data_IF_508111656862
#
_entry.id   IF_508111656862
#
_cell.length_a   1.000
_cell.length_b   1.000
_cell.length_c   1.000
_cell.angle_alpha   90.00
_cell.angle_beta   90.00
_cell.angle_gamma   90.00
#
_symmetry.space_group_name_H-M   'P 1'
#
loop_
_entity.id
_entity.type
_entity.pdbx_description
1 polymer ?
#
# COMPACT_ATOMS: atom_id res chain seq x y z
N UNK A 1 -7.83 22.59 -12.11
CA UNK A 1 -7.13 22.83 -10.76
C UNK A 1 -6.29 22.21 -10.52
N UNK A 2 -4.86 22.67 -10.78
CA UNK A 2 -3.50 22.06 -10.48
C UNK A 2 -3.05 22.08 -9.64
N UNK A 3 -3.27 20.81 -8.46
CA UNK A 3 -2.71 20.43 -7.29
C UNK A 3 -1.94 19.25 -7.46
N UNK A 4 -0.23 19.71 -6.97
CA UNK A 4 0.63 18.65 -6.88
C UNK A 4 1.25 18.03 -8.24
N UNK A 5 0.90 19.30 -9.30
CA UNK A 5 1.36 18.82 -10.96
C UNK A 5 0.15 18.21 -11.63
N UNK A 6 -0.48 18.13 -10.81
CA UNK A 6 -2.01 16.98 -12.35
C UNK A 6 -3.19 17.90 -12.46
N UNK A 7 -3.51 18.03 -13.16
CA UNK A 7 -4.86 18.77 -13.46
C UNK A 7 -6.18 17.43 -13.03
N UNK A 8 -6.78 18.47 -12.05
CA UNK A 8 -7.73 18.21 -12.00
C UNK A 8 -8.90 18.83 -12.38
N UNK A 9 -10.13 18.16 -12.82
CA UNK A 9 -11.26 18.43 -13.12
C UNK A 9 -12.34 18.73 -11.84
N UNK A 10 -12.68 20.40 -11.48
CA UNK A 10 -13.67 20.37 -10.44
C UNK A 10 -15.26 19.98 -10.96
N UNK A 11 -15.14 18.76 -11.21
CA UNK A 11 -16.94 18.18 -11.22
C UNK A 11 -17.39 18.16 -9.89
N UNK A 12 -18.54 18.90 -9.80
CA UNK A 12 -19.32 19.00 -8.35
C UNK A 12 -20.08 17.52 -8.79
N UNK A 13 -20.86 17.26 -7.29
CA UNK A 13 -21.65 16.32 -7.46
C UNK A 13 -22.53 15.67 -8.65
N UNK A 14 -22.43 14.89 -9.62
CA UNK A 14 -23.45 13.80 -10.61
C UNK A 14 -25.09 14.20 -10.30
N UNK A 15 -25.17 14.10 -9.01
CA UNK A 15 -26.80 14.20 -7.96
C UNK A 15 -27.23 15.96 -7.73
N UNK A 16 -27.97 16.27 -7.86
CA UNK A 16 -28.31 17.69 -7.59
C UNK A 16 -28.45 17.97 -5.56
N UNK A 17 -28.15 19.10 -5.41
CA UNK A 17 -27.88 18.55 -3.85
C UNK A 17 -30.03 18.92 -3.39
N UNK A 18 -30.27 18.42 -2.33
CA UNK A 18 -32.02 18.24 -1.91
C UNK A 18 -32.36 19.89 -2.09
N UNK A 19 -33.49 19.66 -2.92
CA UNK A 19 -34.64 20.59 -3.28
C UNK A 19 -33.93 22.02 -4.45
N UNK A 20 -32.86 21.58 -4.87
CA UNK A 20 -31.78 22.49 -5.64
C UNK A 20 -32.63 21.64 -7.43
N UNK A 21 -32.32 22.52 -8.08
CA UNK A 21 -33.06 21.96 -9.50
C UNK A 21 -31.89 21.54 -10.15
N UNK A 22 -31.61 20.43 -11.11
CA UNK A 22 -30.50 20.00 -11.70
C UNK A 22 -29.54 21.15 -12.37
N UNK A 23 -28.35 20.86 -13.09
CA UNK A 23 -28.01 21.57 -13.81
C UNK A 23 -26.44 21.33 -14.39
N UNK A 24 -26.21 21.53 -15.86
CA UNK A 24 -25.43 21.24 -16.62
C UNK A 24 -25.15 19.57 -16.70
N UNK A 25 -24.15 18.81 -16.24
CA UNK A 25 -23.70 17.25 -16.03
C UNK A 25 -24.93 16.97 -15.37
N UNK A 26 -25.82 17.16 -14.13
CA UNK A 26 -26.54 17.05 -13.55
C UNK A 26 -27.48 16.35 -14.32
N UNK A 27 -28.17 17.26 -15.52
CA UNK A 27 -29.54 17.04 -16.32
C UNK A 27 -29.50 15.64 -17.19
N UNK A 28 -28.58 15.35 -17.27
CA UNK A 28 -28.06 13.94 -17.98
C UNK A 28 -28.52 12.91 -17.18
N UNK A 29 -28.51 12.32 -15.68
CA UNK A 29 -28.48 11.90 -14.98
C UNK A 29 -29.57 11.74 -14.47
N UNK A 30 -30.27 13.54 -13.61
CA UNK A 30 -30.99 13.51 -12.87
C UNK A 30 -32.40 13.62 -13.46
N UNK A 31 -33.47 12.84 -13.70
CA UNK A 31 -34.64 13.63 -14.46
C UNK A 31 -34.91 13.65 -15.63
N UNK A 32 -34.53 13.09 -16.93
CA UNK A 32 -34.23 13.07 -17.89
C UNK A 32 -35.56 13.62 -18.42
N UNK A 33 -37.04 12.75 -18.15
CA UNK A 33 -38.19 13.41 -19.35
C UNK A 33 -38.39 14.98 -19.01
N UNK A 34 -38.30 15.66 -17.97
CA UNK A 34 -37.97 17.52 -17.69
C UNK A 34 -36.55 17.38 -17.93
N UNK A 35 -35.76 16.88 -18.58
CA UNK A 35 -34.39 17.86 -19.14
C UNK A 35 -34.46 18.88 -19.58
N UNK A 36 -35.63 19.10 -20.65
CA UNK A 36 -35.98 20.15 -21.84
C UNK A 36 -36.65 21.19 -20.84
N UNK A 37 -37.41 21.01 -20.13
CA UNK A 37 -38.23 22.09 -19.24
C UNK A 37 -37.20 22.60 -18.38
N UNK A 38 -35.98 21.74 -17.68
CA UNK A 38 -34.65 21.95 -16.85
C UNK A 38 -33.95 23.09 -17.50
N UNK A 39 -33.83 22.43 -18.72
CA UNK A 39 -32.50 23.13 -19.70
C UNK A 39 -33.59 24.84 -19.78
N UNK A 40 -34.97 24.76 -20.45
CA UNK A 40 -35.23 26.18 -20.52
C UNK A 40 -35.63 26.97 -19.59
N UNK A 41 -35.85 26.31 -18.58
CA UNK A 41 -36.03 27.12 -17.16
C UNK A 41 -34.68 27.74 -16.70
N UNK A 42 -33.49 27.17 -16.88
CA UNK A 42 -32.52 27.51 -16.37
C UNK A 42 -31.31 29.15 -17.13
N UNK A 43 -32.25 29.27 -18.25
CA UNK A 43 -31.88 30.09 -19.25
C UNK A 43 -33.30 31.32 -19.48
N UNK A 44 -34.33 30.98 -18.85
CA UNK A 44 -35.64 31.73 -18.44
C UNK A 44 -35.17 33.56 -18.46
N UNK A 45 -34.19 33.90 -17.79
CA UNK A 45 -33.75 35.31 -17.46
C UNK A 45 -33.50 35.81 -18.76
N UNK A 46 -32.97 35.33 -19.97
CA UNK A 46 -32.61 35.76 -21.08
C UNK A 46 -33.77 36.44 -21.94
N UNK A 47 -33.61 37.57 -22.57
CA UNK A 47 -34.82 38.50 -23.70
C UNK A 47 -34.65 37.63 -25.17
N UNK A 48 -33.95 36.77 -25.19
CA UNK A 48 -33.57 36.43 -26.31
C UNK A 48 -34.84 34.81 -26.23
N UNK A 49 -35.47 34.89 -26.64
CA UNK A 49 -36.40 33.26 -26.58
C UNK A 49 -35.99 31.92 -27.51
N UNK A 50 -35.54 31.02 -26.13
CA UNK A 50 -34.44 29.78 -27.20
C UNK A 50 -35.90 29.26 -27.60
N UNK A 51 -35.15 28.96 -29.09
CA UNK A 51 -36.70 28.03 -29.96
C UNK A 51 -35.86 26.62 -29.48
N UNK A 52 -37.93 25.98 -28.95
CA UNK A 52 -37.19 24.56 -28.66
C UNK A 52 -36.73 23.68 -29.30
N UNK A 53 -37.39 24.03 -30.82
CA UNK A 53 -36.66 22.67 -31.98
C UNK A 53 -35.34 23.01 -31.97
N UNK A 54 -35.00 23.60 -31.77
CA UNK A 54 -33.19 24.12 -31.92
C UNK A 54 -32.73 23.38 -30.85
N UNK A 55 -32.99 23.34 -29.87
CA UNK A 55 -32.55 22.39 -28.18
C UNK A 55 -32.78 21.17 -28.57
N UNK A 56 -33.68 20.83 -29.11
CA UNK A 56 -34.42 19.62 -29.40
C UNK A 56 -33.26 18.78 -30.62
N UNK A 57 -33.14 20.00 -31.73
CA UNK A 57 -32.39 19.32 -32.49
C UNK A 57 -30.67 19.21 -31.88
N UNK A 58 -30.24 20.01 -31.32
CA UNK A 58 -28.87 20.01 -30.57
C UNK A 58 -29.00 18.73 -29.41
N UNK A 59 -29.78 18.48 -28.81
CA UNK A 59 -29.81 17.11 -28.25
C UNK A 59 -29.77 16.02 -28.87
N UNK A 60 -30.58 15.96 -29.62
CA UNK A 60 -30.58 14.73 -30.17
C UNK A 60 -29.03 14.60 -31.36
N UNK A 61 -28.73 15.63 -31.88
CA UNK A 61 -27.05 15.41 -32.47
C UNK A 61 -26.39 15.12 -31.05
N UNK A 62 -25.96 15.80 -29.71
CA UNK A 62 -25.17 15.12 -29.02
C UNK A 62 -25.72 13.74 -28.52
N UNK A 63 -27.06 13.51 -28.41
CA UNK A 63 -27.38 12.06 -28.06
C UNK A 63 -26.80 11.02 -29.04
N UNK A 64 -26.77 11.37 -30.73
CA UNK A 64 -26.25 10.49 -31.93
C UNK A 64 -24.25 10.28 -31.95
N UNK A 65 -24.23 11.58 -31.63
CA UNK A 65 -22.64 12.06 -31.93
C UNK A 65 -21.69 12.15 -30.58
N UNK A 66 -22.52 12.51 -29.52
CA UNK A 66 -21.15 12.64 -28.37
C UNK A 66 -21.37 11.38 -27.39
N UNK A 67 -20.12 10.89 -27.35
CA UNK A 67 -20.03 9.91 -26.19
C UNK A 67 -20.31 9.42 -25.49
N UNK A 68 -19.92 11.13 -24.58
CA UNK A 68 -19.71 10.93 -23.43
C UNK A 68 -21.12 11.36 -22.79
N UNK A 69 -22.21 11.82 -23.37
CA UNK A 69 -23.65 12.14 -23.33
C UNK A 69 -24.32 10.61 -23.08
N UNK A 70 -24.05 9.85 -24.01
CA UNK A 70 -24.21 8.46 -24.23
C UNK A 70 -23.77 7.81 -23.02
N UNK A 71 -22.75 7.88 -22.69
CA UNK A 71 -21.88 7.51 -21.51
C UNK A 71 -22.75 7.78 -19.98
N UNK A 72 -22.96 9.18 -20.03
CA UNK A 72 -23.93 9.74 -18.81
C UNK A 72 -25.61 9.04 -18.34
N UNK A 73 -25.97 8.81 -20.17
CA UNK A 73 -27.19 8.32 -20.13
C UNK A 73 -27.35 6.69 -19.22
N UNK A 74 -26.20 5.93 -19.86
CA UNK A 74 -25.74 4.81 -19.38
C UNK A 74 -25.97 4.61 -18.00
N UNK A 75 -24.53 5.36 -17.02
CA UNK A 75 -24.81 5.58 -15.56
C UNK A 75 -26.31 5.42 -14.91
N UNK A 76 -27.07 6.26 -15.21
CA UNK A 76 -28.14 6.93 -15.30
C UNK A 76 -29.37 5.46 -15.10
N UNK A 77 -29.03 4.31 -16.20
CA UNK A 77 -30.16 3.50 -16.58
C UNK A 77 -29.70 1.98 -15.63
N UNK A 78 -28.60 2.44 -14.98
CA UNK A 78 -27.70 1.73 -13.42
C UNK A 78 -28.07 1.99 -12.23
N UNK A 79 -28.12 3.37 -12.23
CA UNK A 79 -28.03 3.51 -10.87
C UNK A 79 -30.38 3.72 -10.12
N UNK A 80 -31.08 3.61 -11.40
CA UNK A 80 -32.10 3.33 -11.08
C UNK A 80 -32.35 1.87 -10.65
N UNK A 81 -32.06 1.37 -10.99
CA UNK A 81 -31.66 -0.18 -10.98
C UNK A 81 -31.09 -0.52 -9.44
N UNK A 82 -32.19 -0.94 -8.63
CA UNK A 82 -31.72 -0.92 -7.08
C UNK A 82 -31.21 -1.70 -6.41
N UNK A 83 -30.36 -2.25 -7.21
CA UNK A 83 -29.56 -4.18 -7.01
C UNK A 83 -28.33 -4.20 -7.60
N UNK A 84 -26.98 -2.99 -7.42
CA UNK A 84 -25.96 -3.11 -7.69
C UNK A 84 -25.06 -3.32 -6.64
N UNK A 85 -24.71 -4.70 -6.95
CA UNK A 85 -23.43 -4.91 -5.71
C UNK A 85 -22.02 -4.33 -6.27
N UNK A 86 -21.28 -4.25 -4.91
CA UNK A 86 -19.94 -3.63 -5.45
C UNK A 86 -18.68 -4.50 -5.48
N UNK A 87 -18.16 -4.46 -6.98
CA UNK A 87 -17.75 -5.99 -7.68
C UNK A 87 -16.21 -5.13 -7.95
N UNK A 88 -15.24 -5.88 -7.52
CA UNK A 88 -13.74 -6.01 -8.38
C UNK A 88 -13.20 -7.00 -9.12
N UNK A 89 -12.39 -6.58 -10.42
CA UNK A 89 -11.99 -7.33 -11.98
C UNK A 89 -10.30 -7.90 -11.57
N UNK A 90 -10.30 -9.05 -11.88
CA UNK A 90 -8.78 -9.16 -12.43
C UNK A 90 -8.96 -10.29 -13.60
N UNK A 91 -8.11 -9.86 -14.32
CA UNK A 91 -7.61 -10.59 -15.68
C UNK A 91 -6.58 -11.41 -15.55
N UNK A 92 -6.82 -12.70 -15.83
CA UNK A 92 -5.77 -13.65 -15.75
C UNK A 92 -5.28 -13.91 -17.47
N UNK A 93 -4.14 -14.19 -17.96
CA UNK A 93 -3.47 -14.88 -19.00
C UNK A 93 -3.36 -14.00 -20.29
N UNK A 94 -2.13 -13.59 -20.04
CA UNK A 94 -1.28 -13.94 -21.74
C UNK A 94 0.77 -13.70 -21.70
N UNK A 95 0.97 -14.58 -21.73
CA UNK A 95 2.69 -14.65 -21.81
C UNK A 95 3.22 -13.12 -23.03
N UNK A 96 4.39 -12.94 -22.56
CA UNK A 96 4.85 -11.57 -23.18
C UNK A 96 4.32 -11.31 -24.81
N UNK A 97 4.51 -10.31 -25.16
CA UNK A 97 5.13 -9.59 -26.09
C UNK A 97 4.52 -7.57 -26.27
N UNK A 98 6.24 -7.41 -26.30
CA UNK A 98 6.62 -5.86 -26.41
C UNK A 98 5.40 -4.47 -25.87
N UNK A 99 6.04 -4.20 -25.11
CA UNK A 99 7.26 -2.41 -24.50
C UNK A 99 6.22 -1.45 -25.01
N UNK A 100 5.39 -1.57 -25.06
CA UNK A 100 4.11 -0.11 -25.15
C UNK A 100 3.02 -0.20 -24.28
N UNK A 101 2.53 -1.54 -23.34
CA UNK A 101 1.33 -1.26 -23.25
C UNK A 101 1.78 -2.38 -22.08
N UNK A 102 2.41 -2.04 -20.50
CA UNK A 102 2.74 -2.42 -19.20
C UNK A 102 1.46 -2.17 -18.53
N UNK A 103 0.60 -3.35 -17.65
CA UNK A 103 -0.44 -2.93 -16.70
C UNK A 103 -0.12 -1.71 -16.11
N UNK A 104 -0.92 -0.81 -15.73
CA UNK A 104 -0.96 0.50 -14.77
C UNK A 104 -0.63 0.10 -13.58
N UNK A 105 0.62 0.27 -13.10
CA UNK A 105 1.32 -0.21 -11.91
C UNK A 105 0.59 1.28 -10.47
N UNK A 106 -0.73 2.34 -10.82
CA UNK A 106 -1.17 3.10 -9.93
C UNK A 106 -2.71 2.06 -9.70
N UNK A 107 -3.45 2.66 -9.32
CA UNK A 107 -4.77 2.27 -8.56
C UNK A 107 -5.80 3.12 -9.16
N UNK A 108 -5.58 3.08 -10.74
CA UNK A 108 -6.69 3.54 -11.60
C UNK A 108 -8.40 2.60 -11.77
N UNK A 109 -9.44 2.99 -11.92
CA UNK A 109 -10.48 2.60 -12.13
C UNK A 109 -10.18 1.68 -13.84
N UNK A 110 -10.61 0.41 -13.41
CA UNK A 110 -11.12 -0.32 -15.02
C UNK A 110 -12.63 -0.15 -15.36
N UNK A 111 -13.13 -0.44 -16.87
CA UNK A 111 -13.84 -0.04 -17.11
C UNK A 111 -14.29 -1.46 -17.91
N UNK A 112 -15.72 -2.30 -17.75
CA UNK A 112 -15.49 -3.81 -18.43
C UNK A 112 -16.79 -3.13 -19.76
N UNK A 113 -16.45 -3.72 -20.90
CA UNK A 113 -17.56 -2.97 -22.01
C UNK A 113 -18.54 -4.27 -22.69
N UNK A 114 -18.78 -4.70 -21.85
CA UNK A 114 -20.55 -6.11 -22.28
C UNK A 114 -20.58 -5.95 -24.13
N UNK A 115 -20.12 -7.03 -24.52
CA UNK A 115 -20.14 -7.15 -26.06
C UNK A 115 -19.01 -7.34 -26.88
N UNK A 116 -17.91 -6.84 -26.39
CA UNK A 116 -16.81 -7.02 -26.75
C UNK A 116 -15.65 -8.46 -26.95
N UNK A 117 -16.71 -9.77 -26.71
CA UNK A 117 -16.57 -10.77 -27.15
C UNK A 117 -15.96 -11.03 -28.25
N UNK A 118 -14.96 -11.03 -28.83
CA UNK A 118 -14.37 -11.50 -30.33
C UNK A 118 -14.38 -12.78 -29.78
N UNK A 119 -14.62 -13.92 -30.96
CA UNK A 119 -15.04 -15.47 -30.39
C UNK A 119 -13.44 -16.21 -30.45
N UNK A 120 -12.59 -15.39 -31.05
CA UNK A 120 -11.15 -15.62 -31.65
C UNK A 120 -9.71 -14.66 -30.73
N UNK A 121 -10.37 -14.40 -30.12
CA UNK A 121 -9.29 -13.43 -29.13
C UNK A 121 -9.36 -13.48 -27.87
N UNK A 122 -8.57 -14.46 -26.96
CA UNK A 122 -8.07 -14.63 -26.00
C UNK A 122 -8.17 -15.73 -25.08
N UNK A 123 -7.88 -16.75 -24.79
CA UNK A 123 -8.17 -17.66 -23.94
C UNK A 123 -8.02 -17.17 -21.91
N UNK A 124 -8.93 -15.82 -21.83
CA UNK A 124 -9.06 -14.79 -20.43
C UNK A 124 -9.96 -14.99 -19.42
N UNK A 125 -9.98 -16.68 -19.00
CA UNK A 125 -11.27 -16.73 -18.02
C UNK A 125 -11.37 -15.19 -16.55
N UNK A 126 -12.07 -14.63 -17.05
CA UNK A 126 -12.87 -13.88 -16.07
C UNK A 126 -13.49 -14.07 -14.69
N UNK A 127 -12.97 -14.40 -13.54
CA UNK A 127 -13.61 -15.05 -12.46
C UNK A 127 -13.72 -13.86 -11.20
N UNK A 128 -15.05 -13.99 -10.86
CA UNK A 128 -15.52 -12.74 -9.92
C UNK A 128 -15.61 -13.56 -8.65
N UNK A 129 -14.92 -13.02 -7.78
CA UNK A 129 -14.85 -13.41 -6.73
C UNK A 129 -14.76 -12.37 -5.38
N UNK A 130 -15.98 -13.14 -4.33
CA UNK A 130 -15.88 -12.07 -3.20
C UNK A 130 -15.25 -11.40 -2.32
N UNK A 131 -14.63 -9.81 -2.41
CA UNK A 131 -13.49 -9.29 -2.07
C UNK A 131 -13.28 -9.63 -0.60
N UNK A 132 -12.25 -11.06 -0.47
CA UNK A 132 -11.49 -10.84 1.12
C UNK A 132 -10.07 -11.39 0.23
N UNK A 133 -8.81 -10.71 0.76
CA UNK A 133 -7.80 -11.27 0.94
C UNK A 133 -7.46 -12.57 1.33
N UNK A 134 -8.15 -12.94 1.87
CA UNK A 134 -8.54 -13.77 3.40
C UNK A 134 -9.66 -14.69 2.47
N UNK A 135 -9.15 -16.28 2.16
CA UNK A 135 -9.54 -17.07 1.79
C UNK A 135 -10.48 -17.81 2.82
N UNK A 136 -12.13 -18.17 2.33
CA UNK A 136 -13.21 -18.39 2.77
C UNK A 136 -13.34 -19.96 3.04
N UNK A 137 -12.00 -20.67 2.62
CA UNK A 137 -12.14 -21.48 2.27
C UNK A 137 -11.48 -22.47 3.15
N UNK A 138 -12.17 -22.51 4.58
CA UNK A 138 -12.08 -23.57 5.18
C UNK A 138 -13.21 -23.99 6.03
N UNK A 139 -13.81 -25.04 6.21
CA UNK A 139 -15.21 -25.07 7.27
C UNK A 139 -15.75 -24.75 8.19
N UNK A 140 -16.85 -24.96 8.31
CA UNK A 140 -17.76 -24.56 9.35
C UNK A 140 -17.45 -24.68 11.13
N UNK A 141 -16.38 -24.51 10.94
CA UNK A 141 -15.77 -25.24 12.53
C UNK A 141 -14.97 -24.11 13.32
N UNK A 142 -14.51 -23.41 13.46
CA UNK A 142 -13.39 -22.20 13.52
C UNK A 142 -14.23 -20.89 14.07
N UNK A 143 -15.51 -20.77 14.69
CA UNK A 143 -15.95 -19.65 15.66
C UNK A 143 -14.91 -18.92 16.16
N UNK A 144 -13.83 -18.38 15.70
CA UNK A 144 -12.67 -18.05 17.18
C UNK A 144 -12.69 -17.26 17.94
N UNK A 145 -13.86 -15.88 17.92
CA UNK A 145 -13.81 -15.27 19.44
C UNK A 145 -15.33 -14.43 19.19
N UNK A 146 -16.09 -14.83 20.37
CA UNK A 146 -17.35 -14.02 20.35
C UNK A 146 -18.24 -13.78 19.21
N UNK A 147 -18.11 -15.04 18.62
CA UNK A 147 -19.19 -15.21 17.52
C UNK A 147 -18.75 -14.48 15.75
N UNK A 148 -17.69 -14.03 15.80
CA UNK A 148 -16.74 -13.97 14.62
C UNK A 148 -15.81 -14.70 13.97
N UNK A 149 -15.89 -14.71 12.45
CA UNK A 149 -15.15 -15.57 11.62
C UNK A 149 -13.88 -14.66 11.62
N UNK A 150 -12.70 -14.77 10.90
CA UNK A 150 -11.72 -14.41 11.02
C UNK A 150 -11.53 -13.46 9.84
N UNK A 151 -12.30 -13.19 8.88
CA UNK A 151 -12.47 -12.61 7.92
C UNK A 151 -13.22 -11.26 8.70
N UNK A 152 -15.02 -11.69 9.30
CA UNK A 152 -15.05 -10.80 9.67
C UNK A 152 -14.40 -9.97 11.58
N UNK A 153 -14.08 -10.62 12.09
CA UNK A 153 -12.78 -10.20 13.06
C UNK A 153 -11.74 -8.97 12.54
N UNK A 154 -11.51 -8.96 11.05
CA UNK A 154 -10.26 -8.27 10.42
C UNK A 154 -11.40 -7.00 10.30
N UNK A 155 -12.79 -7.01 9.69
CA UNK A 155 -13.60 -6.43 9.30
C UNK A 155 -13.99 -5.26 10.63
N UNK A 156 -14.05 -5.68 11.94
CA UNK A 156 -14.62 -5.16 12.83
C UNK A 156 -13.68 -4.28 13.86
N UNK A 157 -12.71 -4.53 13.35
CA UNK A 157 -11.28 -4.41 13.68
C UNK A 157 -11.23 -3.03 12.84
N UNK A 158 -10.71 -3.20 11.82
CA UNK A 158 -11.09 -2.28 10.70
C UNK A 158 -12.23 -0.81 10.91
N UNK A 159 -13.21 -1.05 11.13
CA UNK A 159 -14.51 -0.17 10.99
C UNK A 159 -14.68 0.18 12.54
N UNK A 160 -13.71 -0.02 13.77
CA UNK A 160 -13.55 0.12 14.76
C UNK A 160 -15.36 -0.38 15.93
N UNK A 161 -15.70 -1.39 15.21
CA UNK A 161 -16.38 -1.93 16.49
C UNK A 161 -16.17 -3.14 17.30
N UNK A 162 -15.07 -3.62 17.15
CA UNK A 162 -14.67 -4.32 18.19
C UNK A 162 -14.61 -3.75 20.04
N UNK A 163 -14.86 -4.32 20.79
CA UNK A 163 -15.13 -3.68 22.27
C UNK A 163 -13.87 -3.06 22.26
N UNK A 164 -13.62 -1.74 22.61
CA UNK A 164 -12.66 -1.19 23.52
C UNK A 164 -12.94 -0.86 25.10
N UNK A 165 -11.48 -0.79 25.46
CA UNK A 165 -11.04 -0.49 27.31
C UNK A 165 -9.96 0.56 27.42
N UNK A 166 -10.77 1.20 28.19
CA UNK A 166 -9.28 2.51 28.51
C UNK A 166 -8.48 2.12 29.50
N UNK A 167 -7.50 1.86 29.69
CA UNK A 167 -6.47 1.88 30.66
C UNK A 167 -5.90 3.16 31.67
N UNK A 168 -6.14 4.08 31.42
CA UNK A 168 -5.90 5.08 32.03
C UNK A 168 -7.05 6.33 32.08
N UNK A 169 -6.60 6.95 33.26
CA UNK A 169 -7.83 8.17 33.28
C UNK A 169 -7.41 9.41 32.05
N UNK A 170 -8.72 9.74 31.71
CA UNK A 170 -8.85 10.40 30.92
C UNK A 170 -7.96 10.18 29.25
N UNK A 171 -7.87 9.32 29.11
CA UNK A 171 -7.56 8.53 27.60
C UNK A 171 -8.56 7.58 26.97
N UNK A 172 -8.69 8.18 25.87
CA UNK A 172 -9.61 7.33 24.82
C UNK A 172 -9.93 5.85 25.18
N UNK A 173 -10.92 5.20 24.87
CA UNK A 173 -11.22 3.93 25.23
C UNK A 173 -10.56 3.23 23.54
N UNK A 174 -9.21 3.25 23.52
CA UNK A 174 -8.84 3.10 22.19
C UNK A 174 -7.66 1.34 21.86
N UNK A 175 -8.01 1.00 23.23
CA UNK A 175 -7.17 -0.59 23.37
C UNK A 175 -8.57 -1.58 23.17
N UNK A 176 -7.59 -2.35 21.84
CA UNK A 176 -8.84 -3.54 21.57
C UNK A 176 -7.82 -5.24 22.34
N UNK A 177 -8.58 -6.09 22.89
CA UNK A 177 -7.83 -7.15 22.71
C UNK A 177 -7.36 -8.25 21.67
N UNK A 178 -6.63 -8.59 21.87
CA UNK A 178 -6.22 -9.30 20.51
C UNK A 178 -6.48 -10.64 21.09
N UNK A 179 -6.96 -11.95 20.43
CA UNK A 179 -7.32 -13.11 20.26
C UNK A 179 -5.93 -13.66 20.43
N UNK A 180 -5.90 -14.89 21.67
CA UNK A 180 -4.60 -15.36 22.36
C UNK A 180 -4.29 -16.47 20.93
N UNK A 181 -5.58 -16.79 20.33
CA UNK A 181 -4.59 -17.43 18.77
C UNK A 181 -3.98 -16.81 18.43
N UNK A 182 -3.91 -15.50 18.24
CA UNK A 182 -2.96 -14.54 17.45
C UNK A 182 -1.44 -14.83 18.15
N UNK A 183 -1.67 -14.41 19.63
CA UNK A 183 -0.89 -13.55 20.04
C UNK A 183 0.69 -14.84 19.87
N UNK A 184 1.87 -14.28 19.98
CA UNK A 184 3.05 -15.14 20.16
C UNK A 184 3.64 -14.84 21.99
N UNK A 185 3.66 -16.31 22.72
CA UNK A 185 4.22 -15.85 23.60
C UNK A 185 6.05 -15.74 23.59
N UNK A 186 6.21 -15.22 24.10
CA UNK A 186 7.65 -14.75 24.37
C UNK A 186 8.62 -15.08 25.27
N UNK A 187 9.82 -15.79 25.09
CA UNK A 187 10.80 -15.78 26.48
C UNK A 187 11.29 -14.65 27.06
N UNK A 188 12.77 -15.01 27.12
CA UNK A 188 13.83 -13.84 27.23
C UNK A 188 13.63 -12.83 26.27
N UNK A 189 13.79 -13.54 24.67
CA UNK A 189 13.75 -12.73 23.60
C UNK A 189 12.62 -12.18 22.81
N UNK A 190 11.90 -11.09 23.01
CA UNK A 190 10.58 -11.31 21.78
C UNK A 190 10.66 -11.18 20.40
N UNK A 191 11.75 -10.91 19.96
CA UNK A 191 12.45 -10.76 18.44
C UNK A 191 12.65 -12.16 17.91
N UNK A 192 13.40 -12.71 18.91
CA UNK A 192 13.75 -14.47 19.15
C UNK A 192 12.29 -15.20 18.73
N UNK A 193 11.56 -14.99 19.69
CA UNK A 193 10.12 -15.54 19.38
C UNK A 193 9.47 -15.60 18.50
N UNK A 194 9.61 -14.40 17.88
CA UNK A 194 8.54 -14.09 16.76
C UNK A 194 9.10 -14.02 15.76
N UNK A 195 10.40 -14.28 15.64
CA UNK A 195 11.62 -14.65 14.14
C UNK A 195 11.02 -16.19 14.30
N UNK A 196 11.15 -17.01 15.17
CA UNK A 196 10.88 -18.13 15.12
C UNK A 196 9.40 -18.71 14.75
N UNK A 197 8.92 -18.36 15.38
CA UNK A 197 7.66 -18.23 14.39
C UNK A 197 7.29 -18.06 13.22
N UNK A 198 7.85 -16.85 12.29
CA UNK A 198 6.94 -16.68 11.32
C UNK A 198 8.08 -17.15 9.96
N UNK A 199 9.44 -17.28 10.83
CA UNK A 199 10.36 -17.68 9.93
C UNK A 199 10.72 -19.41 10.52
N UNK A 200 9.84 -20.23 10.40
CA UNK A 200 9.98 -21.26 10.62
C UNK A 200 10.86 -22.60 9.61
N UNK A 201 11.59 -23.37 10.44
CA UNK A 201 12.31 -23.81 9.62
C UNK A 201 13.71 -23.27 8.66
N UNK A 202 13.59 -22.14 9.28
CA UNK A 202 14.66 -21.16 8.24
C UNK A 202 15.69 -21.77 7.76
N UNK A 203 16.27 -22.56 8.72
CA UNK A 203 17.88 -23.07 8.12
C UNK A 203 17.73 -24.13 6.97
N UNK A 204 16.44 -24.67 6.54
CA UNK A 204 16.03 -25.47 5.59
C UNK A 204 15.62 -24.75 4.31
N UNK A 205 15.31 -23.59 4.70
CA UNK A 205 14.52 -23.08 3.72
C UNK A 205 15.02 -21.84 3.72
N UNK A 206 16.08 -20.59 4.46
CA UNK A 206 16.45 -19.80 3.69
C UNK A 206 16.80 -19.23 2.51
N UNK A 207 17.14 -20.66 1.62
CA UNK A 207 17.54 -20.44 0.31
C UNK A 207 16.40 -20.07 -0.74
N UNK A 208 15.30 -20.36 -0.44
CA UNK A 208 14.07 -20.54 -0.96
C UNK A 208 13.31 -19.16 -1.29
N UNK A 209 13.38 -18.38 -2.80
CA UNK A 209 12.98 -17.46 -2.96
C UNK A 209 11.45 -17.39 -2.32
N UNK A 210 10.90 -18.46 -2.56
CA UNK A 210 8.95 -18.50 -2.69
C UNK A 210 8.96 -17.95 -0.93
N UNK A 211 9.84 -18.89 -0.50
CA UNK A 211 9.46 -19.08 1.21
C UNK A 211 9.65 -17.98 1.69
N UNK A 212 10.74 -16.95 1.81
CA UNK A 212 11.02 -15.91 1.98
C UNK A 212 10.16 -14.51 1.50
N UNK A 213 9.64 -14.75 0.07
CA UNK A 213 8.99 -14.25 -0.77
C UNK A 213 7.32 -14.37 0.05
N UNK A 214 6.78 -14.96 0.35
CA UNK A 214 5.38 -15.04 1.38
C UNK A 214 4.94 -14.66 2.58
N UNK A 215 6.14 -14.36 3.47
CA UNK A 215 7.06 -13.55 4.54
C UNK A 215 7.36 -12.66 5.27
N UNK A 216 6.57 -12.13 6.17
CA UNK A 216 7.59 -10.50 6.59
C UNK A 216 7.15 -10.56 7.64
N UNK A 217 8.02 -10.00 8.77
CA UNK A 217 7.42 -9.36 10.00
C UNK A 217 7.20 -7.60 9.66
N UNK A 218 6.11 -7.40 10.17
CA UNK A 218 5.52 -5.59 9.90
C UNK A 218 5.62 -5.40 11.66
N UNK A 219 6.14 -3.84 11.02
CA UNK A 219 6.28 -2.90 12.69
C UNK A 219 5.99 -1.61 11.98
N UNK A 220 5.41 -1.49 13.33
CA UNK A 220 4.81 0.89 13.25
C UNK A 220 6.17 1.05 12.92
N UNK A 221 7.09 1.48 13.21
CA UNK A 221 8.08 2.19 13.23
C UNK A 221 9.34 1.37 12.27
N UNK A 222 10.45 2.37 11.94
CA UNK A 222 12.20 1.82 11.40
C UNK A 222 12.48 1.56 12.31
N UNK A 223 12.88 1.98 13.26
CA UNK A 223 13.86 1.69 14.27
C UNK A 223 13.83 0.21 14.90
N UNK A 224 12.25 -0.35 15.12
CA UNK A 224 11.95 -1.80 15.36
C UNK A 224 12.33 -2.50 14.49
N UNK A 225 12.20 -1.95 13.18
CA UNK A 225 12.68 -2.65 11.63
C UNK A 225 13.94 -3.22 11.60
N UNK A 226 14.72 -2.07 11.90
CA UNK A 226 16.19 -2.65 11.49
C UNK A 226 16.84 -3.02 12.86
N UNK A 227 16.51 -3.03 13.66
CA UNK A 227 16.71 -4.17 15.20
C UNK A 227 16.38 -5.23 14.79
N UNK A 228 14.92 -5.71 14.10
CA UNK A 228 14.70 -7.53 13.80
C UNK A 228 15.24 -7.26 12.35
N UNK A 229 15.71 -6.61 11.20
CA UNK A 229 16.69 -7.06 10.09
C UNK A 229 17.93 -7.18 10.87
N UNK A 230 18.68 -6.81 11.72
CA UNK A 230 19.60 -7.05 12.52
C UNK A 230 20.23 -8.18 13.34
N UNK A 231 18.81 -8.72 13.89
CA UNK A 231 18.62 -9.43 14.44
C UNK A 231 19.05 -11.09 13.88
N UNK A 232 17.89 -10.46 12.75
CA UNK A 232 18.15 -11.50 11.48
C UNK A 232 19.00 -12.13 10.77
N UNK A 233 20.13 -10.78 10.72
CA UNK A 233 21.52 -10.71 10.14
C UNK A 233 22.45 -11.45 10.86
N UNK A 234 22.74 -11.33 11.60
CA UNK A 234 23.57 -11.75 12.98
C UNK A 234 23.22 -12.24 13.47
N UNK A 235 21.94 -12.93 13.71
CA UNK A 235 21.86 -14.31 15.00
C UNK A 235 21.12 -15.24 14.00
N UNK A 236 20.19 -14.74 13.11
CA UNK A 236 19.20 -15.38 12.29
C UNK A 236 20.06 -16.17 11.37
N UNK A 237 20.61 -17.39 11.39
CA UNK A 237 20.39 -18.46 10.62
C UNK A 237 20.54 -18.72 8.89
N UNK A 238 21.12 -17.28 8.62
CA UNK A 238 21.82 -17.48 7.29
C UNK A 238 23.55 -17.99 7.81
N UNK A 239 24.07 -19.16 6.89
CA UNK A 239 25.56 -19.31 7.69
C UNK A 239 26.52 -19.18 6.55
N UNK A 240 26.07 -18.58 4.84
CA UNK A 240 26.68 -17.32 4.70
C UNK A 240 27.60 -16.26 4.84
N UNK A 241 28.87 -16.09 4.12
CA UNK A 241 29.59 -15.29 5.10
C UNK A 241 28.88 -13.43 4.62
N UNK A 242 29.15 -12.92 5.61
CA UNK A 242 28.80 -11.14 5.12
C UNK A 242 30.04 -11.25 4.46
N UNK A 243 29.31 -9.43 4.00
CA UNK A 243 30.24 -8.52 3.31
C UNK A 243 29.83 -7.36 3.76
N UNK A 244 30.59 -6.13 4.18
CA UNK A 244 30.26 -4.65 4.52
C UNK A 244 30.68 -4.11 3.52
N UNK A 245 29.76 -3.00 3.08
CA UNK A 245 29.73 -2.51 2.34
C UNK A 245 29.54 -0.69 2.73
N UNK A 246 30.86 0.45 3.26
CA UNK A 246 30.97 1.40 3.20
C UNK A 246 30.61 2.77 2.29
N UNK A 247 29.74 3.12 2.87
CA UNK A 247 29.18 4.90 1.97
C UNK A 247 30.14 5.38 1.91
N UNK A 248 30.28 6.14 0.45
CA UNK A 248 30.99 7.26 0.55
C UNK A 248 30.03 8.65 0.67
N UNK A 249 30.28 9.52 1.93
CA UNK A 249 29.99 10.56 2.23
C UNK A 249 30.93 11.87 1.85
N UNK A 250 29.79 12.93 1.51
CA UNK A 250 30.28 13.98 1.19
C UNK A 250 29.48 15.22 1.01
N UNK A 251 29.71 16.38 1.33
CA UNK A 251 28.76 17.64 1.24
C UNK A 251 28.47 18.40 -0.16
N UNK A 252 27.05 18.73 -0.76
CA UNK A 252 27.47 19.73 -2.20
C UNK A 252 27.32 20.73 -1.15
N UNK A 253 28.86 21.55 -1.99
CA UNK A 253 28.89 22.56 -2.06
C UNK A 253 27.87 23.76 -2.32
N UNK A 254 27.14 24.26 -1.35
CA UNK A 254 26.26 25.54 -1.09
C UNK A 254 27.42 26.50 -1.62
N UNK A 255 27.12 27.83 -2.28
CA UNK A 255 28.18 28.72 -2.14
C UNK A 255 28.13 29.68 -1.59
N UNK A 256 29.43 29.50 -0.09
CA UNK A 256 29.64 30.37 0.53
C UNK A 256 30.37 29.43 1.57
N UNK A 257 31.98 29.67 1.10
CA UNK A 257 33.39 29.24 1.95
C UNK A 257 33.44 27.65 2.04
N UNK A 258 33.71 27.30 0.97
CA UNK A 258 33.90 25.62 0.92
C UNK A 258 35.00 25.32 1.81
N UNK A 259 35.70 25.99 2.33
CA UNK A 259 36.82 25.48 3.28
C UNK A 259 36.28 25.45 4.96
N UNK A 260 35.29 26.13 5.25
CA UNK A 260 34.56 26.01 6.47
C UNK A 260 33.94 25.06 7.22
N UNK A 261 33.11 24.39 6.00
CA UNK A 261 32.23 23.41 6.38
C UNK A 261 33.26 22.20 6.50
N UNK A 262 33.82 21.80 5.66
CA UNK A 262 34.19 20.15 6.01
C UNK A 262 34.89 20.22 7.11
N UNK A 263 35.81 21.07 7.62
CA UNK A 263 36.56 21.46 9.08
C UNK A 263 35.18 20.76 10.02
N UNK A 264 33.85 22.26 10.40
CA UNK A 264 32.48 21.85 10.95
C UNK A 264 32.12 20.39 10.87
N UNK A 265 32.42 19.52 9.98
CA UNK A 265 31.75 18.60 9.77
C UNK A 265 32.37 17.05 9.18
N UNK A 266 32.79 16.50 10.39
CA UNK A 266 34.39 15.41 9.93
C UNK A 266 33.14 14.31 9.02
N UNK A 267 34.31 13.63 7.95
CA UNK A 267 33.60 12.51 7.71
C UNK A 267 32.41 11.34 8.86
N UNK A 268 33.69 11.14 9.62
CA UNK A 268 32.60 10.53 11.25
C UNK A 268 31.30 10.86 11.44
N UNK A 269 31.32 11.94 11.25
CA UNK A 269 29.89 12.75 11.78
C UNK A 269 29.00 12.42 10.92
N UNK A 270 29.26 12.50 9.52
CA UNK A 270 28.52 12.42 8.19
C UNK A 270 28.13 10.42 8.06
N UNK A 271 28.98 9.94 8.28
CA UNK A 271 28.87 8.46 8.51
C UNK A 271 28.03 7.88 9.30
N UNK A 272 28.35 8.43 10.78
CA UNK A 272 26.80 8.74 11.61
C UNK A 272 25.26 8.75 11.66
N UNK A 273 24.97 9.67 10.56
CA UNK A 273 23.45 9.84 9.94
C UNK A 273 23.24 9.05 9.65
N UNK A 274 21.43 8.75 9.67
CA UNK A 274 21.36 7.87 9.41
C UNK A 274 19.45 8.21 8.82
N UNK A 275 19.04 8.16 7.39
CA UNK A 275 17.70 8.30 7.14
C UNK A 275 16.75 7.48 6.65
N UNK A 276 15.68 7.99 7.03
CA UNK A 276 14.26 7.30 6.00
C UNK A 276 14.63 7.66 4.24
N UNK A 277 14.21 6.01 4.13
CA UNK A 277 14.81 5.40 2.91
C UNK A 277 15.80 6.07 2.17
N UNK A 278 17.02 6.07 2.88
CA UNK A 278 18.47 6.07 2.48
C UNK A 278 19.38 5.42 3.21
N UNK A 279 19.71 4.30 2.43
CA UNK A 279 21.16 3.24 2.90
C UNK A 279 21.50 3.65 4.28
N UNK A 280 21.99 3.00 5.18
CA UNK A 280 22.88 3.33 6.30
C UNK A 280 24.36 3.42 5.70
N UNK A 281 25.10 4.30 6.05
CA UNK A 281 27.22 3.98 6.00
C UNK A 281 26.89 2.86 5.83
N UNK A 282 27.25 2.19 6.86
CA UNK A 282 27.20 0.49 6.72
C UNK A 282 26.11 -0.20 6.51
N UNK A 283 26.59 -1.40 5.44
CA UNK A 283 25.27 -2.22 5.06
C UNK A 283 26.38 -3.66 5.01
N UNK A 284 25.88 -4.27 5.65
CA UNK A 284 25.90 -5.78 5.80
C UNK A 284 25.41 -6.34 5.37
N UNK A 285 25.87 -7.36 4.61
CA UNK A 285 25.18 -8.26 3.42
C UNK A 285 25.50 -9.85 3.16
N UNK A 286 24.68 -10.90 3.41
CA UNK A 286 24.76 -12.07 2.89
C UNK A 286 24.30 -12.56 1.59
N UNK A 287 24.72 -13.88 1.48
CA UNK A 287 24.16 -14.28 0.20
C UNK A 287 22.43 -14.98 0.93
N UNK A 288 21.34 -15.25 -0.26
CA UNK A 288 20.31 -15.11 0.23
C UNK A 288 19.75 -14.10 1.06
N UNK A 289 19.80 -13.83 1.56
CA UNK A 289 19.32 -12.40 2.64
C UNK A 289 18.45 -11.74 1.22
N UNK A 290 17.00 -11.71 1.75
CA UNK A 290 16.10 -10.65 1.20
C UNK A 290 16.49 -9.11 1.47
N UNK A 291 16.52 -8.24 0.42
CA UNK A 291 16.67 -6.69 0.86
C UNK A 291 15.34 -6.39 -0.01
N UNK A 292 15.22 -5.01 0.41
CA UNK A 292 14.29 -4.08 -0.59
C UNK A 292 14.75 -2.68 -1.01
N UNK A 293 14.54 -2.54 -2.36
CA UNK A 293 14.86 -1.39 -3.11
C UNK A 293 14.09 -0.57 -2.56
N UNK A 294 14.86 0.88 -2.37
CA UNK A 294 14.67 1.94 -2.03
C UNK A 294 14.51 3.14 -2.79
N UNK A 295 14.83 2.90 -4.21
CA UNK A 295 14.89 3.73 -5.20
C UNK A 295 14.07 3.19 -5.98
N UNK A 296 13.72 3.83 -7.59
CA UNK A 296 13.09 3.01 -9.04
C UNK A 296 14.41 3.37 -9.33
N UNK A 297 14.54 2.10 -10.09
CA UNK A 297 16.17 1.79 -10.80
C UNK A 297 15.35 1.82 -12.38
N UNK A 298 14.05 0.52 -12.39
CA UNK A 298 13.84 0.53 -13.93
C UNK A 298 12.40 -0.16 -13.32
N UNK A 299 11.62 0.55 -13.73
CA UNK A 299 10.53 0.21 -14.27
C UNK A 299 9.62 -0.68 -14.77
N UNK A 300 10.41 -0.73 -16.13
CA UNK A 300 10.37 -2.20 -16.84
C UNK A 300 10.60 -3.44 -16.87
N UNK A 301 11.72 -3.39 -15.49
CA UNK A 301 12.22 -4.49 -14.78
C UNK A 301 12.03 -5.20 -13.54
N UNK A 302 10.61 -4.17 -12.88
CA UNK A 302 10.22 -4.11 -11.85
C UNK A 302 11.05 -3.92 -10.88
N UNK A 303 12.01 -3.23 -11.31
CA UNK A 303 13.30 -2.43 -9.80
C UNK A 303 12.83 -1.19 -9.68
N UNK A 304 11.33 -1.31 -8.50
CA UNK A 304 11.07 -0.03 -8.37
C UNK A 304 11.01 -0.39 -6.48
N UNK A 305 11.20 1.21 -6.01
CA UNK A 305 11.22 0.97 -4.81
C UNK A 305 9.89 0.39 -3.63
N UNK A 306 10.43 -0.73 -3.11
CA UNK A 306 10.03 -1.60 -2.43
C UNK A 306 9.70 -3.00 -3.26
N UNK A 307 10.50 -3.44 -4.12
CA UNK A 307 10.70 -4.72 -4.64
C UNK A 307 11.55 -5.25 -3.79
N UNK A 308 11.01 -6.49 -3.29
CA UNK A 308 12.22 -7.55 -2.85
C UNK A 308 12.76 -8.27 -3.53
N UNK A 309 14.08 -8.02 -3.07
CA UNK A 309 15.11 -9.10 -4.18
C UNK A 309 16.04 -9.83 -3.11
N UNK A 310 16.30 -11.42 -3.62
CA UNK A 310 16.97 -12.05 -2.96
C UNK A 310 18.45 -11.92 -3.60
N UNK A 311 19.26 -11.81 -2.61
CA UNK A 311 20.89 -11.45 -2.91
C UNK A 311 21.21 -13.29 -3.01
N UNK A 312 21.95 -13.45 -4.41
CA UNK A 312 22.45 -14.16 -5.29
C UNK A 312 23.99 -13.72 -5.37
N UNK A 313 24.88 -12.71 -5.49
CA UNK A 313 25.37 -12.78 -5.13
C UNK A 313 26.48 -11.72 -5.05
N UNK A 314 27.78 -11.15 -4.35
CA UNK A 314 28.23 -9.80 -3.31
C UNK A 314 29.26 -9.65 -3.98
N UNK A 315 28.75 -8.92 -5.55
CA UNK A 315 30.61 -8.48 -5.87
C UNK A 315 31.25 -7.07 -5.63
N UNK A 316 32.31 -6.51 -5.79
CA UNK A 316 33.25 -5.01 -5.17
C UNK A 316 31.82 -3.93 -5.21
N UNK A 317 31.53 -3.78 -6.55
CA UNK A 317 31.25 -2.58 -7.34
C UNK A 317 29.28 -3.04 -7.87
N UNK A 318 28.96 -4.41 -7.53
CA UNK A 318 28.09 -4.61 -8.42
C UNK A 318 27.52 -5.95 -7.03
N UNK A 319 25.79 -5.69 -6.86
CA UNK A 319 25.33 -6.88 -6.38
C UNK A 319 24.37 -7.24 -7.24
N UNK A 320 24.52 -8.96 -7.03
CA UNK A 320 22.97 -9.31 -8.22
C UNK A 320 22.19 -9.95 -7.08
N UNK A 321 21.25 -10.41 -7.67
CA UNK A 321 20.09 -11.13 -6.84
C UNK A 321 18.66 -11.23 -7.70
N UNK A 322 17.74 -11.99 -7.31
CA UNK A 322 16.26 -12.78 -8.00
C UNK A 322 15.31 -11.80 -7.61
N UNK A 323 14.56 -11.33 -8.15
CA UNK A 323 13.01 -10.48 -7.32
C UNK A 323 12.45 -11.77 -7.01
N UNK A 324 11.78 -11.16 -5.63
CA UNK A 324 11.17 -11.86 -4.86
C UNK A 324 9.76 -12.15 -5.80
N UNK A 325 9.24 -13.16 -5.98
CA UNK A 325 7.51 -12.86 -6.35
C UNK A 325 7.50 -12.53 -7.50
N UNK A 326 7.90 -12.22 -8.32
CA UNK A 326 7.88 -12.67 -9.48
C UNK A 326 7.82 -14.00 -10.40
N UNK A 327 6.81 -13.77 -11.22
CA UNK A 327 6.51 -15.31 -12.46
C UNK A 327 7.94 -15.38 -13.19
N UNK A 328 8.75 -16.41 -13.31
CA UNK A 328 9.92 -17.26 -13.39
C UNK A 328 11.16 -17.33 -12.58
N UNK A 329 12.21 -18.16 -12.99
CA UNK A 329 13.58 -18.50 -12.66
C UNK A 329 14.66 -17.63 -13.01
N UNK A 330 13.99 -16.32 -14.06
CA UNK A 330 14.92 -16.00 -14.70
C UNK A 330 15.73 -14.67 -14.91
N UNK A 331 14.74 -13.74 -13.42
CA UNK A 331 15.13 -12.31 -13.33
C UNK A 331 16.02 -11.98 -12.87
N UNK A 332 17.61 -12.68 -12.85
CA UNK A 332 18.61 -12.15 -12.47
C UNK A 332 18.71 -10.60 -12.37
N UNK A 333 18.76 -9.32 -11.70
CA UNK A 333 19.00 -8.29 -11.45
C UNK A 333 20.26 -7.87 -10.78
N UNK A 334 20.66 -6.60 -11.31
CA UNK A 334 21.98 -6.12 -11.33
C UNK A 334 21.61 -4.79 -10.43
N UNK A 335 22.45 -4.56 -8.97
CA UNK A 335 22.27 -3.40 -8.00
C UNK A 335 23.25 -2.82 -7.88
N UNK A 336 23.87 -1.53 -8.34
CA UNK A 336 25.15 -0.75 -8.55
C UNK A 336 24.45 0.66 -7.17
N UNK A 337 26.16 1.40 -7.01
CA UNK A 337 25.46 1.75 -6.52
C UNK A 337 25.23 3.39 -6.75
N UNK A 338 24.53 4.28 -6.00
CA UNK A 338 23.74 5.47 -6.71
C UNK A 338 24.38 6.40 -5.66
N UNK A 339 24.53 7.89 -6.26
CA UNK A 339 24.10 8.83 -5.33
C UNK A 339 23.08 9.24 -4.98
N UNK A 340 22.62 9.16 -3.44
CA UNK A 340 21.16 9.77 -2.79
C UNK A 340 21.85 11.32 -1.79
N UNK A 341 20.91 12.59 -2.28
CA UNK A 341 21.37 13.33 -1.95
C UNK A 341 20.13 13.76 -0.90
N UNK A 342 20.25 13.84 0.32
CA UNK A 342 19.72 14.15 1.51
C UNK A 342 19.88 15.79 1.93
N UNK A 343 18.72 16.52 1.85
CA UNK A 343 18.29 17.98 2.26
C UNK A 343 17.57 17.47 3.82
N UNK A 344 18.02 18.39 4.44
CA UNK A 344 17.30 18.74 5.75
C UNK A 344 17.00 20.38 6.05
N UNK A 345 16.24 20.58 6.67
CA UNK A 345 15.96 22.32 6.79
C UNK A 345 16.23 22.42 8.20
N UNK A 346 17.02 21.64 8.98
CA UNK A 346 17.46 22.18 9.97
C UNK A 346 19.21 21.88 10.05
N UNK A 347 19.28 21.76 8.85
CA UNK A 347 20.99 21.52 8.34
C UNK A 347 21.72 22.24 7.26
N UNK A 348 22.59 23.30 7.63
CA UNK A 348 23.25 24.20 6.37
C UNK A 348 23.92 23.66 5.76
N UNK A 349 23.65 22.41 4.85
CA UNK A 349 23.96 21.74 4.03
C UNK A 349 23.36 20.36 3.52
N UNK A 350 23.76 19.86 2.12
CA UNK A 350 22.71 18.41 2.04
C UNK A 350 23.95 17.82 1.83
N UNK A 351 23.71 16.62 2.34
CA UNK A 351 24.21 15.28 1.93
C UNK A 351 24.40 15.10 1.13
N UNK A 352 25.29 14.59 0.61
CA UNK A 352 25.54 13.36 -0.66
C UNK A 352 26.11 12.17 -0.14
N UNK A 353 25.67 10.73 -0.17
CA UNK A 353 25.72 9.59 -0.01
C UNK A 353 25.89 8.45 -1.05
N UNK A 354 26.98 8.24 -1.60
CA UNK A 354 26.79 6.92 -2.38
C UNK A 354 26.59 5.44 -1.80
N UNK A 355 25.99 4.94 -2.08
CA UNK A 355 26.01 3.18 -1.64
C UNK A 355 24.40 2.72 -2.62
N UNK A 356 24.60 1.57 -2.31
CA UNK A 356 23.67 0.59 -2.80
C UNK A 356 21.92 0.73 -2.23
N UNK A 357 21.31 0.95 -3.05
CA UNK A 357 20.13 1.71 -2.51
C UNK A 357 18.76 0.61 -1.94
N UNK A 358 19.45 0.09 -1.36
CA UNK A 358 18.92 -1.36 -0.92
C UNK A 358 18.87 -1.22 0.85
N UNK A 359 17.82 -2.11 1.36
CA UNK A 359 18.08 -2.44 2.84
C UNK A 359 17.60 -3.25 3.46
N UNK A 360 18.02 -4.12 4.10
CA UNK A 360 17.21 -5.46 4.66
C UNK A 360 15.42 -5.77 4.81
N UNK A 361 15.44 -6.92 4.69
CA UNK A 361 13.90 -6.77 4.24
C UNK A 361 13.37 -8.30 5.03
N UNK A 362 13.71 -8.52 6.08
CA UNK A 362 13.12 -9.32 6.59
C UNK A 362 11.64 -9.07 7.27
N UNK A 363 11.93 -7.72 7.60
CA UNK A 363 10.71 -7.10 8.24
C UNK A 363 10.77 -5.71 7.49
N UNK A 364 9.49 -5.35 7.61
CA UNK A 364 9.05 -3.82 7.24
C UNK A 364 7.95 -3.38 7.72
N UNK A 365 8.41 -2.36 7.30
CA UNK A 365 7.05 -1.48 7.94
C UNK A 365 5.70 -1.48 7.80
N UNK A 366 4.84 -1.43 8.69
CA UNK A 366 3.06 -1.52 8.37
C UNK A 366 2.94 -0.89 7.46
N UNK A 367 3.09 0.47 7.07
CA UNK A 367 2.93 1.41 5.78
C UNK A 367 3.53 1.15 4.50
N UNK A 368 4.58 -0.19 4.58
CA UNK A 368 5.25 -0.85 3.49
C UNK A 368 4.80 -1.79 2.75
N UNK A 369 4.38 -2.34 4.12
CA UNK A 369 3.42 -3.78 3.68
C UNK A 369 1.99 -3.41 2.83
N UNK A 370 1.57 -1.92 3.05
CA UNK A 370 0.06 -1.96 2.15
C UNK A 370 0.16 -2.68 0.83
N UNK A 371 -0.54 -2.82 0.56
CA UNK A 371 -0.86 -3.38 -0.85
C UNK A 371 -0.43 -5.23 -1.03
N UNK A 372 0.65 -5.61 -0.49
CA UNK A 372 0.89 -6.96 -0.80
C UNK A 372 0.10 -7.78 0.05
N UNK A 373 0.44 -9.11 -0.13
CA UNK A 373 -0.12 -10.16 0.00
C UNK A 373 0.85 -11.06 0.64
N UNK A 374 0.67 -11.77 1.64
CA UNK A 374 1.65 -12.75 2.29
C UNK A 374 0.78 -14.03 3.09
N UNK A 375 1.28 -15.02 2.65
CA UNK A 375 1.12 -16.33 3.65
C UNK A 375 1.18 -16.41 4.96
N UNK A 376 1.85 -15.61 5.21
CA UNK A 376 2.28 -15.35 7.01
C UNK A 376 3.14 -14.29 7.09
N UNK A 377 2.28 -13.71 8.34
CA UNK A 377 2.53 -12.30 8.92
C UNK A 377 2.96 -12.48 10.15
N UNK A 378 4.25 -11.27 10.65
CA UNK A 378 4.34 -11.41 11.97
C UNK A 378 3.88 -9.69 12.16
N UNK A 379 3.09 -9.51 13.74
CA UNK A 379 3.12 -8.14 13.76
C UNK A 379 3.76 -8.03 14.86
N UNK A 380 5.34 -7.48 14.84
CA UNK A 380 5.73 -6.64 15.87
C UNK A 380 5.27 -5.42 16.70
N UNK A 381 4.75 -5.34 18.16
CA UNK A 381 4.38 -4.07 18.88
C UNK A 381 4.96 -4.08 20.13
N UNK A 382 6.13 -3.61 20.06
CA UNK A 382 7.29 -2.78 21.47
C UNK A 382 6.41 -1.88 21.86
N UNK A 383 6.01 -0.78 20.96
CA UNK A 383 4.98 -0.24 21.52
C UNK A 383 3.75 0.10 20.40
N UNK A 384 2.27 0.45 20.80
CA UNK A 384 1.08 0.65 20.17
C UNK A 384 1.53 1.04 19.00
N UNK A 385 0.63 1.20 17.68
CA UNK A 385 0.32 1.64 16.38
C UNK A 385 -0.33 3.52 17.00
N UNK A 386 0.29 4.08 16.02
CA UNK A 386 -0.15 5.38 16.18
C UNK A 386 -0.60 6.36 14.95
N UNK A 387 -0.96 5.57 14.34
CA UNK A 387 -1.68 6.24 13.12
C UNK A 387 -2.86 5.52 12.70
N UNK A 388 -3.50 5.97 12.06
CA UNK A 388 -5.18 5.47 12.01
C UNK A 388 -5.40 3.64 10.71
N UNK A 389 -6.22 3.15 11.39
CA UNK A 389 -5.86 2.39 10.03
C UNK A 389 -4.94 1.54 10.49
N UNK A 390 -4.01 2.11 11.38
CA UNK A 390 -2.30 1.03 10.93
C UNK A 390 -2.75 -0.33 11.22
N UNK A 391 -3.35 -0.42 12.22
CA UNK A 391 -3.15 -2.09 12.98
C UNK A 391 -3.90 -3.00 11.80
N UNK A 392 -5.39 -2.30 11.63
CA UNK A 392 -5.90 -3.15 10.38
C UNK A 392 -5.08 -3.73 9.24
N UNK A 393 -4.06 -2.44 8.36
CA UNK A 393 -2.93 -2.31 7.66
C UNK A 393 -2.58 -3.93 7.64
N UNK A 394 -2.03 -3.94 8.90
CA UNK A 394 -0.97 -4.70 8.92
C UNK A 394 -1.66 -6.42 9.39
N UNK A 395 -2.96 -6.21 9.65
CA UNK A 395 -3.75 -7.31 10.23
C UNK A 395 -3.94 -8.12 8.75
N UNK A 396 -4.43 -6.99 8.18
CA UNK A 396 -5.22 -7.15 6.52
C UNK A 396 -4.30 -7.57 5.76
N UNK A 397 -3.04 -7.96 5.72
CA UNK A 397 -1.71 -8.37 4.72
C UNK A 397 -1.77 -10.29 4.55
N UNK A 398 -1.92 -10.65 5.71
CA UNK A 398 -2.50 -12.20 5.41
C UNK A 398 -3.52 -12.95 5.02
N UNK A 399 -3.63 -13.97 4.37
CA UNK A 399 -4.81 -14.72 3.92
C UNK A 399 -5.55 -15.52 4.59
N UNK A 400 -5.10 -16.04 5.52
CA UNK A 400 -5.84 -16.92 6.51
C UNK A 400 -5.22 -16.51 8.28
N UNK A 401 -6.39 -16.86 8.76
CA UNK A 401 -6.10 -16.80 10.41
C UNK A 401 -5.23 -17.55 10.97
N UNK A 402 -4.65 -18.77 10.17
CA UNK A 402 -3.40 -19.56 10.72
C UNK A 402 -2.08 -18.69 10.52
N UNK A 403 -1.98 -17.72 9.92
CA UNK A 403 -0.42 -16.99 9.02
C UNK A 403 -0.80 -16.03 9.58
N UNK A 404 -1.27 -15.63 10.79
CA UNK A 404 -1.53 -14.58 11.62
C UNK A 404 -0.13 -14.55 12.94
N UNK A 405 0.19 -14.04 13.34
CA UNK A 405 1.29 -13.58 14.70
C UNK A 405 1.14 -12.44 14.96
N UNK A 406 1.24 -12.05 16.45
CA UNK A 406 0.94 -10.85 16.40
C UNK A 406 2.06 -11.05 17.97
N UNK A 407 2.66 -10.11 18.67
CA UNK A 407 3.57 -9.83 19.58
C UNK A 407 3.93 -8.47 19.85
N UNK A 408 3.00 -8.42 21.69
CA UNK A 408 2.43 -6.96 22.12
C UNK A 408 3.96 -7.11 23.14
N UNK A 409 4.19 -6.07 23.13
CA UNK A 409 5.09 -5.71 24.49
C UNK A 409 3.84 -4.71 24.87
N UNK A 410 3.33 -4.36 26.27
CA UNK A 410 2.78 -3.20 26.70
C UNK A 410 4.17 -2.88 28.15
N UNK A 411 3.65 -1.66 29.04
CA UNK A 411 4.23 -1.57 30.28
C UNK A 411 3.20 -2.22 30.75
N UNK A 412 3.81 -2.49 32.51
CA UNK A 412 3.45 -3.08 33.72
C UNK A 412 1.97 -3.27 33.77
N UNK A 413 1.67 -1.83 33.74
CA UNK A 413 0.08 -1.74 33.74
C UNK A 413 -0.97 -2.03 33.02
N UNK A 414 -0.48 -2.56 30.97
CA UNK A 414 -1.61 -2.96 30.53
C UNK A 414 -1.06 -4.28 30.30
N UNK A 415 -1.94 -5.61 29.93
CA UNK A 415 -1.88 -6.78 29.75
C UNK A 415 -0.93 -6.87 27.84
N UNK A 416 -0.40 -7.91 28.01
CA UNK A 416 0.13 -7.97 26.84
C UNK A 416 -0.75 -8.88 25.81
N UNK A 417 -1.89 -8.72 26.01
CA UNK A 417 -2.82 -9.07 25.03
C UNK A 417 -3.96 -7.77 24.43
N UNK A 418 -3.58 -6.56 24.96
CA UNK A 418 -4.47 -5.41 24.11
C UNK A 418 -3.48 -4.70 23.31
N UNK A 419 -3.73 -3.67 22.35
CA UNK A 419 -2.99 -3.09 21.54
C UNK A 419 -3.66 -1.81 21.24
N UNK A 420 -3.26 -0.36 20.86
CA UNK A 420 -3.92 0.47 20.39
C UNK A 420 -4.88 0.17 19.09
N UNK A 421 -5.97 0.41 18.50
CA UNK A 421 -6.72 0.67 17.59
C UNK A 421 -7.09 2.11 17.39
N UNK A 422 -6.16 2.70 16.04
CA UNK A 422 -6.69 3.97 16.37
C UNK A 422 -7.48 4.54 14.96
N UNK A 423 -9.18 4.84 15.19
CA UNK A 423 -9.92 5.13 14.33
C UNK A 423 -10.64 6.44 13.98
N UNK A 424 -10.14 7.21 13.50
CA UNK A 424 -10.96 8.69 13.08
C UNK A 424 -12.05 8.78 12.36
N UNK A 425 -13.69 8.59 13.21
CA UNK A 425 -14.76 8.22 13.31
C UNK A 425 -15.08 9.60 12.56
N UNK A 426 -14.49 10.86 12.81
CA UNK A 426 -14.95 12.27 12.65
C UNK A 426 -14.59 12.31 11.12
N UNK A 427 -13.82 12.11 10.55
CA UNK A 427 -13.60 11.92 9.08
C UNK A 427 -13.95 11.06 8.19
N UNK A 428 -15.17 10.50 8.56
CA UNK A 428 -16.18 9.49 7.93
C UNK A 428 -17.17 10.31 8.36
N UNK A 429 -17.79 10.62 9.24
CA UNK A 429 -18.97 11.93 9.72
C UNK A 429 -19.88 12.70 8.55
N UNK A 430 -18.78 12.96 8.11
CA UNK A 430 -18.99 14.06 6.85
C UNK A 430 -19.64 13.82 5.50
N UNK A 431 -19.01 12.08 5.04
CA UNK A 431 -19.13 10.95 3.90
C UNK A 431 -20.30 10.29 4.34
N UNK A 432 -21.21 10.37 5.25
CA UNK A 432 -22.14 9.70 5.28
C UNK A 432 -23.63 11.01 6.07
N UNK A 433 -23.52 12.22 6.05
CA UNK A 433 -24.28 13.25 5.99
C UNK A 433 -24.31 14.25 4.46
N UNK A 434 -23.80 13.46 3.31
CA UNK A 434 -23.97 13.55 1.82
C UNK A 434 -24.70 12.80 1.37
#
# INVERSE_FOLDING_TARGET
MVICGENYHRIGSLLPPAGEKPKFAQLYIFEPENEMNHRLSNFASCEAQLLPELLTSLLRMLDEHNELVKTFRRVRQQLHDSDTPTLKLRIFGAKSRNRQYDLPTSSDIVALIPGDFIPDRDDRDIIVDPNMRINDSLADEERFLHGYTFPQWVLALGDGCLKTRSFRQDTPADWVQIPQVFLVDHGADPIESLATDIYDSFAENYKNPFYLANRAVVTPTNATVSELNKYMLDHGAVPDPGKTYYSSDSLLQTTETADSFEECYPTEFLNSLTFNGIPDHELTLKIHTPVMLLRNISLGLGLCNGTRVMITSLGNDIIKGTIMGGFGDTDEVIILRIVLNVENPKWPFTLKRRQFPIRLCYGMTINKSQGQTLDKVGIYLPEPVFSHGQLYVGVSRVKSAKGLRILIKNTDDIPNDYTRNIIFREAFADILQA
#
